data_IF_569133921910
#
_entry.id   IF_569133921910
#
_cell.length_a   1.000
_cell.length_b   1.000
_cell.length_c   1.000
_cell.angle_alpha   90.00
_cell.angle_beta   90.00
_cell.angle_gamma   90.00
#
_symmetry.space_group_name_H-M   'P 1'
#
loop_
_entity.id
_entity.type
_entity.pdbx_description
1 polymer ?
#
# COMPACT_ATOMS: atom_id res chain seq x y z
N UNK A 1 -5.99 -8.34 22.64
CA UNK A 1 -4.99 -7.43 21.56
C UNK A 1 -5.81 -6.40 21.36
N UNK A 2 -4.95 -5.05 21.36
CA UNK A 2 -5.35 -3.46 20.85
C UNK A 2 -6.23 -3.65 19.77
N UNK A 3 -7.27 -2.82 19.10
CA UNK A 3 -7.50 -2.72 18.16
C UNK A 3 -6.54 -2.37 16.81
N UNK A 4 -5.36 -1.73 17.27
CA UNK A 4 -4.31 -1.56 15.91
C UNK A 4 -3.40 -2.64 15.81
N UNK A 5 -3.72 -3.41 16.56
CA UNK A 5 -2.99 -4.77 16.34
C UNK A 5 -3.71 -5.46 15.43
N UNK A 6 -5.04 -5.44 15.55
CA UNK A 6 -6.32 -6.29 14.82
C UNK A 6 -6.08 -5.54 13.13
N UNK A 7 -6.10 -4.35 13.39
CA UNK A 7 -6.41 -3.18 12.28
C UNK A 7 -4.86 -3.75 11.44
N UNK A 8 -3.31 -3.88 12.54
CA UNK A 8 -2.08 -3.83 11.12
C UNK A 8 -2.33 -5.26 10.49
N UNK A 9 -2.86 -6.13 11.44
CA UNK A 9 -3.17 -7.47 10.92
C UNK A 9 -3.49 -7.51 9.68
N UNK A 10 -5.33 -7.15 9.51
CA UNK A 10 -5.65 -6.77 8.83
C UNK A 10 -5.59 -6.16 7.10
N UNK A 11 -4.31 -5.16 7.79
CA UNK A 11 -4.34 -4.62 6.24
C UNK A 11 -3.17 -5.26 5.81
N UNK A 12 -1.97 -5.97 6.67
CA UNK A 12 -1.16 -7.35 5.90
C UNK A 12 -1.57 -7.92 5.69
N UNK A 13 -2.58 -8.41 5.36
CA UNK A 13 -3.70 -9.83 4.82
C UNK A 13 -4.57 -9.16 3.69
N UNK A 14 -4.27 -7.70 3.68
CA UNK A 14 -5.12 -7.58 2.89
C UNK A 14 -4.07 -7.22 1.42
N UNK A 15 -2.53 -6.56 1.94
CA UNK A 15 -1.52 -6.32 1.06
C UNK A 15 -1.00 -7.76 0.56
N UNK A 16 -1.47 -9.05 1.20
CA UNK A 16 -0.91 -10.59 0.63
C UNK A 16 -1.90 -10.85 -0.58
N UNK A 17 -2.80 -10.60 -0.71
CA UNK A 17 -4.34 -10.56 -1.27
C UNK A 17 -3.89 -9.97 -3.00
N UNK A 18 -3.64 -8.40 -2.19
CA UNK A 18 -3.06 -7.89 -3.43
C UNK A 18 -1.93 -8.60 -4.49
N UNK A 19 -0.78 -8.91 -3.31
CA UNK A 19 0.50 -9.17 -3.85
C UNK A 19 -0.05 -10.22 -4.73
N UNK A 20 -0.90 -11.30 -3.89
CA UNK A 20 -0.88 -12.78 -5.04
C UNK A 20 -1.95 -11.79 -6.37
N UNK A 21 -2.50 -10.71 -6.53
CA UNK A 21 -3.37 -10.36 -8.00
C UNK A 21 -2.15 -9.64 -8.65
N UNK A 22 -1.32 -9.41 -8.30
CA UNK A 22 0.20 -8.84 -8.73
C UNK A 22 0.80 -10.47 -9.19
N UNK A 23 1.14 -11.16 -8.89
CA UNK A 23 1.54 -12.31 -8.96
C UNK A 23 1.07 -13.19 -10.31
N UNK A 24 0.02 -13.36 -10.29
CA UNK A 24 -1.05 -14.45 -10.54
C UNK A 24 -2.05 -14.02 -11.36
N UNK A 25 -2.34 -13.06 -11.70
CA UNK A 25 -3.58 -11.82 -12.20
C UNK A 25 -3.21 -11.50 -13.62
N UNK A 26 -3.96 -11.49 -14.78
CA UNK A 26 -3.40 -10.82 -16.09
C UNK A 26 -3.11 -9.27 -15.76
N UNK A 27 -2.72 -8.45 -17.23
CA UNK A 27 -1.80 -7.56 -16.99
C UNK A 27 -2.70 -6.17 -16.70
N UNK A 28 -3.81 -6.58 -16.48
CA UNK A 28 -4.83 -5.36 -15.73
C UNK A 28 -4.78 -5.59 -14.19
N UNK A 29 -5.45 -6.73 -13.70
CA UNK A 29 -5.28 -6.88 -12.28
C UNK A 29 -4.17 -7.08 -11.82
N UNK A 30 -2.71 -7.39 -12.61
CA UNK A 30 -1.19 -7.09 -11.44
C UNK A 30 -1.30 -5.56 -11.33
N UNK A 31 -1.70 -4.88 -12.22
CA UNK A 31 -1.88 -3.29 -12.55
C UNK A 31 -2.24 -2.99 -11.34
N UNK A 32 -3.46 -3.52 -11.22
CA UNK A 32 -4.12 -2.96 -10.08
C UNK A 32 -4.13 -2.87 -8.63
N UNK A 33 -3.65 -4.44 -8.76
CA UNK A 33 -2.52 -5.03 -7.72
C UNK A 33 -1.48 -3.84 -7.01
N UNK A 34 -0.78 -3.55 -7.69
CA UNK A 34 0.38 -2.25 -7.83
C UNK A 34 -0.49 -1.47 -7.20
N UNK A 35 -1.29 -0.86 -8.09
CA UNK A 35 -1.91 0.36 -7.51
C UNK A 35 -2.53 0.53 -6.35
N UNK A 36 -3.37 -0.85 -5.87
CA UNK A 36 -3.79 -0.73 -4.40
C UNK A 36 -2.44 -1.28 -3.20
N UNK A 37 -1.34 -1.60 -3.86
CA UNK A 37 -0.26 -2.35 -2.73
C UNK A 37 0.26 -0.58 -2.42
N UNK A 38 0.29 0.34 -3.09
CA UNK A 38 1.07 1.50 -3.27
C UNK A 38 0.05 2.65 -1.97
N UNK A 39 -0.83 2.56 -1.84
CA UNK A 39 -1.70 3.49 -1.87
C UNK A 39 -1.75 2.15 0.33
N UNK A 40 -1.59 1.16 0.25
CA UNK A 40 -1.81 0.15 1.48
C UNK A 40 -0.89 0.01 2.04
N UNK A 41 0.26 0.11 1.75
CA UNK A 41 1.28 -0.21 2.24
C UNK A 41 2.08 1.14 3.28
N UNK A 42 1.69 2.78 2.85
CA UNK A 42 1.63 3.24 3.97
C UNK A 42 1.29 3.58 4.80
N UNK A 43 -0.23 3.57 4.84
CA UNK A 43 -1.25 3.36 5.66
C UNK A 43 -1.10 1.76 6.75
N UNK A 44 -0.29 0.71 5.98
CA UNK A 44 0.13 -0.28 7.03
C UNK A 44 1.24 0.23 7.82
N UNK A 45 2.25 1.12 7.18
CA UNK A 45 3.28 1.15 7.79
C UNK A 45 2.70 2.33 9.51
N UNK A 46 1.45 3.08 8.96
CA UNK A 46 1.40 4.24 10.31
C UNK A 46 0.70 3.53 11.19
N UNK A 47 -0.27 2.29 10.74
CA UNK A 47 -1.02 1.50 12.08
C UNK A 47 -0.04 0.51 13.10
N UNK A 48 0.65 0.40 11.97
CA UNK A 48 2.13 -0.58 12.89
C UNK A 48 3.11 0.28 13.72
N UNK A 49 2.96 1.74 13.08
CA UNK A 49 4.00 2.52 14.17
C UNK A 49 3.09 2.63 15.35
N UNK A 50 1.84 3.05 15.56
CA UNK A 50 0.95 3.33 16.45
C UNK A 50 0.85 1.86 17.39
N UNK A 51 0.46 1.07 16.50
CA UNK A 51 0.74 -0.10 17.52
C UNK A 51 1.84 -0.80 18.32
N UNK A 52 3.06 0.08 17.76
CA UNK A 52 4.24 -0.63 18.22
C UNK A 52 4.65 0.75 19.08
N UNK A 53 4.14 1.72 19.50
CA UNK A 53 4.21 3.03 20.23
C UNK A 53 5.68 3.39 19.89
N UNK A 54 6.38 3.64 18.57
CA UNK A 54 7.66 3.90 18.15
C UNK A 54 7.06 5.02 16.92
N UNK A 55 7.66 6.25 17.33
CA UNK A 55 7.34 7.45 16.21
C UNK A 55 8.12 7.49 14.77
N UNK A 56 9.43 6.84 14.87
CA UNK A 56 10.47 6.68 14.04
C UNK A 56 9.70 6.60 13.05
N UNK A 57 8.72 5.24 13.08
CA UNK A 57 8.31 4.39 11.59
C UNK A 57 7.34 5.24 10.98
N UNK A 58 6.79 6.92 11.39
CA UNK A 58 5.92 7.52 10.84
C UNK A 58 6.70 8.43 9.88
N UNK A 59 7.81 8.88 9.98
CA UNK A 59 8.65 9.18 9.31
C UNK A 59 8.52 8.42 7.57
N UNK A 60 8.91 7.45 8.10
CA UNK A 60 9.04 6.16 6.52
C UNK A 60 7.44 6.22 5.84
N UNK A 61 6.67 5.94 6.94
CA UNK A 61 5.03 6.03 6.78
C UNK A 61 4.77 7.25 5.58
N UNK A 62 5.16 8.70 5.73
CA UNK A 62 4.81 9.83 5.43
C UNK A 62 5.81 9.87 4.18
N UNK A 63 7.20 9.29 4.01
CA UNK A 63 7.86 8.97 2.86
C UNK A 63 7.39 8.48 1.67
N UNK A 64 6.93 7.19 2.17
CA UNK A 64 5.86 6.25 1.37
C UNK A 64 4.79 7.00 0.80
N UNK A 65 3.53 7.86 1.92
CA UNK A 65 2.71 7.95 1.35
C UNK A 65 2.98 9.23 0.43
N UNK A 66 3.86 10.10 0.09
CA UNK A 66 4.37 11.08 -0.73
C UNK A 66 4.64 10.23 -1.80
N UNK A 67 5.31 9.09 -1.98
CA UNK A 67 6.31 8.73 -3.31
C UNK A 67 5.25 7.65 -3.59
N UNK A 68 3.87 7.38 -3.23
CA UNK A 68 2.62 6.44 -3.61
C UNK A 68 1.92 7.64 -4.02
N UNK A 69 1.69 8.78 -4.06
CA UNK A 69 1.17 9.69 -4.82
C UNK A 69 1.51 9.76 -6.49
N UNK A 70 2.99 9.79 -6.23
CA UNK A 70 3.79 10.73 -7.65
C UNK A 70 3.75 9.25 -8.15
N UNK A 71 3.89 8.39 -7.59
CA UNK A 71 3.88 6.56 -8.36
C UNK A 71 2.66 6.73 -8.58
N UNK A 72 1.71 6.58 -8.41
CA UNK A 72 -0.11 7.07 -9.00
C UNK A 72 0.22 7.82 -10.19
N UNK A 73 0.37 8.96 -10.12
CA UNK A 73 0.38 10.15 -10.80
C UNK A 73 1.37 9.54 -12.58
N UNK A 74 1.93 9.12 -12.04
CA UNK A 74 3.27 8.46 -13.07
C UNK A 74 1.88 7.15 -13.89
N UNK A 75 1.80 6.52 -13.17
CA UNK A 75 0.71 4.97 -13.60
C UNK A 75 0.05 5.86 -14.39
N UNK A 76 -1.15 6.35 -13.95
CA UNK A 76 -2.22 7.08 -14.39
C UNK A 76 -2.04 8.04 -15.71
N UNK A 77 -0.78 8.42 -15.97
CA UNK A 77 -0.17 9.34 -16.95
C UNK A 77 0.22 8.13 -17.62
N UNK A 78 1.31 7.02 -17.65
CA UNK A 78 1.11 6.16 -18.48
C UNK A 78 -0.08 5.39 -18.86
N UNK A 79 -1.27 5.20 -18.42
CA UNK A 79 -2.46 4.78 -18.67
C UNK A 79 -2.91 5.49 -19.81
N UNK A 80 -3.23 7.16 -19.78
CA UNK A 80 -3.78 7.78 -20.75
C UNK A 80 -2.81 7.70 -21.71
N UNK A 81 -1.67 7.62 -21.94
CA UNK A 81 -0.83 7.29 -23.41
C UNK A 81 -1.34 6.39 -24.19
N UNK A 82 -1.85 4.76 -23.63
CA UNK A 82 -2.03 3.92 -23.92
C UNK A 82 -3.58 4.14 -24.47
N UNK A 83 -4.06 4.45 -23.88
CA UNK A 83 -6.13 4.46 -24.35
C UNK A 83 -6.06 5.48 -25.81
#
# INVERSE_FOLDING_TARGET
MTPWVVTAVTLVVLLCVGAAAVLRGDTLSRVVGLQLASVLAPITAVVVAVAAQRTLFLEVALALAVLSLAGSLVYARSLERWL
#
